data_IF_106939641789
#
_entry.id   IF_106939641789
#
_cell.length_a   1.000
_cell.length_b   1.000
_cell.length_c   1.000
_cell.angle_alpha   90.00
_cell.angle_beta   90.00
_cell.angle_gamma   90.00
#
_symmetry.space_group_name_H-M   'P 1'
#
loop_
_entity.id
_entity.type
_entity.pdbx_description
1 polymer ?
#
# COMPACT_ATOMS: atom_id res chain seq x y z
N UNK A 1 1.56 18.15 -49.54
CA UNK A 1 0.74 18.58 -48.25
C UNK A 1 0.53 17.61 -48.02
N UNK A 2 0.78 17.24 -46.35
CA UNK A 2 0.63 16.42 -45.25
C UNK A 2 0.94 14.62 -45.93
N UNK A 3 1.90 14.66 -45.10
CA UNK A 3 1.86 12.89 -44.64
C UNK A 3 3.08 13.29 -43.27
N UNK A 4 2.37 13.78 -42.18
CA UNK A 4 3.96 13.57 -40.61
C UNK A 4 2.55 14.54 -39.85
N UNK A 5 1.87 13.90 -38.87
CA UNK A 5 1.68 13.87 -37.56
C UNK A 5 1.37 12.28 -36.86
N UNK A 6 0.70 11.32 -37.26
CA UNK A 6 0.19 10.15 -36.50
C UNK A 6 0.96 9.51 -35.62
N UNK A 7 2.29 9.43 -35.86
CA UNK A 7 3.82 8.94 -34.59
C UNK A 7 3.65 9.97 -33.65
N UNK A 8 3.30 11.35 -33.25
CA UNK A 8 4.03 12.13 -32.70
C UNK A 8 2.74 11.88 -31.35
N UNK A 9 1.44 11.80 -31.63
CA UNK A 9 0.60 11.60 -30.87
C UNK A 9 0.47 10.27 -30.27
N UNK A 10 0.39 9.30 -30.64
CA UNK A 10 0.67 8.10 -30.26
C UNK A 10 1.73 7.92 -28.80
N UNK A 11 2.60 7.81 -29.09
CA UNK A 11 3.73 7.92 -27.94
C UNK A 11 3.26 8.27 -26.40
N UNK A 12 2.61 9.72 -26.53
CA UNK A 12 2.00 11.15 -25.66
C UNK A 12 1.03 10.78 -24.85
N UNK A 13 0.00 9.69 -25.91
CA UNK A 13 -1.40 9.05 -25.30
C UNK A 13 -0.67 7.79 -24.60
N UNK A 14 0.10 6.87 -25.09
CA UNK A 14 0.73 5.94 -24.64
C UNK A 14 1.51 6.51 -22.70
N UNK A 15 2.39 7.33 -22.98
CA UNK A 15 2.63 7.23 -22.11
C UNK A 15 1.87 7.91 -20.85
N UNK A 16 0.66 8.85 -21.00
CA UNK A 16 -0.35 9.22 -20.48
C UNK A 16 -1.40 7.89 -19.84
N UNK A 17 -1.66 6.51 -20.88
CA UNK A 17 -2.63 5.51 -20.38
C UNK A 17 -1.39 4.86 -19.79
N UNK A 18 -0.38 4.99 -19.28
CA UNK A 18 0.76 3.76 -18.39
C UNK A 18 -0.06 4.02 -17.09
N UNK A 19 -0.71 2.64 -16.71
CA UNK A 19 -0.80 2.75 -15.34
C UNK A 19 -0.02 1.96 -14.38
N UNK A 20 1.29 1.43 -15.13
CA UNK A 20 2.29 0.68 -14.48
C UNK A 20 3.77 1.44 -15.03
N UNK A 21 4.49 0.64 -14.23
CA UNK A 21 6.29 1.12 -14.39
C UNK A 21 6.47 0.62 -16.11
N UNK A 22 6.47 1.31 -17.20
CA UNK A 22 6.64 0.86 -17.85
C UNK A 22 8.76 1.48 -18.64
N UNK A 23 8.77 0.54 -19.76
CA UNK A 23 10.06 1.66 -20.61
C UNK A 23 9.15 1.85 -21.73
N UNK A 24 9.78 2.67 -22.51
CA UNK A 24 9.54 3.65 -23.77
C UNK A 24 11.01 3.26 -24.24
N UNK A 25 11.39 2.93 -25.60
CA UNK A 25 12.58 3.11 -26.59
C UNK A 25 12.30 4.44 -27.13
N UNK A 26 13.52 5.09 -27.35
CA UNK A 26 13.44 6.76 -27.93
C UNK A 26 14.09 6.20 -29.51
N UNK A 27 14.29 5.21 -29.62
CA UNK A 27 15.16 5.01 -31.02
C UNK A 27 14.25 5.26 -32.15
N UNK A 28 15.09 6.16 -32.97
CA UNK A 28 14.53 6.64 -34.00
C UNK A 28 13.72 7.62 -34.08
N UNK A 29 13.51 8.50 -32.76
CA UNK A 29 12.99 9.68 -32.25
C UNK A 29 13.76 11.15 -32.87
N UNK A 30 13.48 11.75 -33.55
CA UNK A 30 14.31 13.37 -33.82
C UNK A 30 14.26 14.29 -32.05
N UNK A 31 14.67 14.92 -32.02
CA UNK A 31 14.74 16.10 -30.72
C UNK A 31 13.78 16.29 -30.62
N UNK A 32 13.39 17.00 -31.72
CA UNK A 32 11.94 18.17 -32.10
C UNK A 32 10.96 16.83 -31.07
N UNK A 33 11.16 15.76 -31.56
CA UNK A 33 9.55 14.91 -31.36
C UNK A 33 10.05 14.46 -29.99
N UNK A 34 10.48 14.34 -29.44
CA UNK A 34 10.86 13.97 -27.51
C UNK A 34 10.44 15.16 -27.25
N UNK A 35 10.61 16.50 -27.48
CA UNK A 35 10.59 17.65 -27.08
C UNK A 35 9.00 17.84 -26.90
N UNK A 36 8.11 17.32 -27.95
CA UNK A 36 6.35 17.15 -28.20
C UNK A 36 6.08 16.20 -27.39
N UNK A 37 6.29 15.62 -27.19
CA UNK A 37 5.75 14.05 -26.88
C UNK A 37 6.20 14.04 -25.08
N UNK A 38 6.83 14.60 -24.85
CA UNK A 38 7.23 15.23 -23.11
C UNK A 38 6.55 15.82 -22.84
N UNK A 39 6.24 17.22 -23.78
CA UNK A 39 5.83 18.11 -23.26
C UNK A 39 4.10 17.69 -23.51
N UNK A 40 3.24 17.06 -24.24
CA UNK A 40 2.38 16.83 -23.89
C UNK A 40 1.73 15.66 -23.49
N UNK A 41 2.61 14.92 -22.96
CA UNK A 41 2.88 13.90 -21.55
C UNK A 41 2.73 14.32 -19.97
N UNK A 42 3.41 15.41 -20.25
CA UNK A 42 3.36 15.50 -18.43
C UNK A 42 3.90 17.18 -18.58
N UNK A 43 2.93 17.88 -19.03
CA UNK A 43 2.37 19.30 -18.77
C UNK A 43 1.68 19.16 -17.62
N UNK A 44 0.76 18.39 -18.14
CA UNK A 44 -0.41 18.09 -17.34
C UNK A 44 -0.10 16.64 -16.12
N UNK A 45 0.12 16.85 -14.38
CA UNK A 45 -0.05 16.05 -13.84
C UNK A 45 -0.64 14.45 -14.38
N UNK A 46 -0.26 13.50 -14.19
CA UNK A 46 -1.07 12.21 -14.88
C UNK A 46 -1.91 11.64 -13.35
N UNK A 47 -3.16 11.78 -14.42
CA UNK A 47 -4.46 10.73 -13.37
C UNK A 47 -3.96 8.97 -12.53
N UNK A 48 -2.77 9.30 -11.70
CA UNK A 48 -2.14 8.04 -11.00
C UNK A 48 -2.85 7.90 -10.29
N UNK A 49 -3.51 6.13 -9.31
CA UNK A 49 -3.56 6.35 -8.26
C UNK A 49 -1.90 5.98 -7.38
N UNK A 50 -1.40 5.40 -7.93
CA UNK A 50 0.04 4.97 -7.77
C UNK A 50 1.43 5.71 -8.01
N UNK A 51 2.29 5.74 -7.87
CA UNK A 51 3.61 5.91 -8.21
C UNK A 51 4.47 5.13 -8.76
N UNK A 52 4.21 5.53 -10.38
CA UNK A 52 4.99 4.97 -11.49
C UNK A 52 6.44 5.13 -11.69
N UNK A 53 7.06 4.42 -12.42
CA UNK A 53 8.06 4.54 -13.00
C UNK A 53 8.44 4.90 -14.10
N UNK A 54 8.21 5.66 -15.26
CA UNK A 54 8.57 5.76 -16.45
C UNK A 54 10.43 6.36 -16.98
N UNK A 55 10.13 4.92 -17.50
CA UNK A 55 11.62 4.86 -17.75
C UNK A 55 11.98 4.78 -19.78
N UNK A 56 12.75 5.58 -20.00
CA UNK A 56 12.91 6.13 -21.36
C UNK A 56 14.38 5.81 -21.57
N UNK A 57 14.17 4.97 -22.55
CA UNK A 57 16.24 4.38 -23.07
C UNK A 57 15.91 5.73 -24.18
N UNK A 58 17.43 6.37 -23.68
CA UNK A 58 17.71 7.37 -24.51
C UNK A 58 19.33 7.60 -25.44
N UNK A 59 19.78 6.25 -25.06
CA UNK A 59 20.97 6.21 -26.04
C UNK A 59 21.71 4.27 -25.87
N UNK A 60 22.29 3.45 -26.42
CA UNK A 60 23.06 1.98 -25.99
C UNK A 60 24.55 2.28 -26.53
N UNK A 61 25.08 1.20 -25.60
CA UNK A 61 26.49 1.39 -25.97
C UNK A 61 26.99 0.59 -27.07
N UNK A 62 28.04 0.22 -26.85
CA UNK A 62 28.84 -0.36 -28.51
C UNK A 62 27.92 -1.91 -28.75
N UNK A 63 27.17 -2.30 -27.74
CA UNK A 63 26.04 -3.53 -28.06
C UNK A 63 24.97 -3.07 -28.92
N UNK A 64 24.74 -2.51 -28.52
CA UNK A 64 22.90 -2.02 -28.85
C UNK A 64 23.28 -1.77 -30.48
N UNK A 65 22.47 -2.29 -31.10
CA UNK A 65 22.38 -1.76 -32.89
C UNK A 65 21.62 -1.18 -33.29
N UNK A 66 20.83 -0.20 -31.79
CA UNK A 66 19.93 0.72 -32.47
C UNK A 66 20.00 2.19 -32.22
N UNK A 67 19.82 3.17 -33.49
CA UNK A 67 20.41 4.19 -33.49
C UNK A 67 19.84 5.20 -32.98
N UNK A 68 20.36 5.97 -31.46
CA UNK A 68 19.50 7.23 -31.20
C UNK A 68 19.87 8.27 -31.64
N UNK A 69 19.78 9.61 -31.04
CA UNK A 69 19.93 10.26 -31.35
C UNK A 69 20.73 11.16 -30.46
N UNK A 70 21.99 11.70 -30.46
CA UNK A 70 22.97 12.29 -29.78
C UNK A 70 22.66 13.27 -28.60
N UNK A 71 21.56 13.78 -29.25
CA UNK A 71 21.13 14.77 -27.89
C UNK A 71 19.54 14.70 -27.63
N UNK A 72 19.22 12.67 -27.28
CA UNK A 72 17.97 12.77 -27.09
C UNK A 72 18.10 13.00 -25.25
N UNK A 73 19.06 12.10 -24.24
CA UNK A 73 18.96 12.55 -23.34
C UNK A 73 18.93 14.11 -22.48
N UNK A 74 19.31 15.02 -23.93
CA UNK A 74 19.65 16.24 -23.31
C UNK A 74 18.31 17.20 -23.67
N UNK A 75 17.83 16.71 -24.58
CA UNK A 75 16.17 16.91 -25.14
C UNK A 75 15.35 16.47 -23.87
N UNK A 76 15.31 15.67 -23.38
CA UNK A 76 14.17 14.97 -22.39
C UNK A 76 14.25 15.82 -21.32
N UNK A 77 15.70 15.73 -20.72
CA UNK A 77 16.02 16.22 -19.10
C UNK A 77 15.61 17.53 -19.48
N UNK A 78 16.19 18.87 -20.87
CA UNK A 78 16.02 19.94 -20.84
C UNK A 78 14.30 20.16 -20.43
N UNK A 79 13.52 19.57 -21.37
CA UNK A 79 11.90 19.35 -21.52
C UNK A 79 11.70 19.16 -19.95
N UNK A 80 11.76 18.30 -19.62
CA UNK A 80 11.44 17.86 -17.70
C UNK A 80 11.79 19.08 -16.67
N UNK A 81 13.02 19.48 -16.52
CA UNK A 81 13.30 20.56 -16.36
C UNK A 81 12.49 22.06 -16.70
N UNK A 82 12.02 22.33 -17.98
CA UNK A 82 11.38 23.67 -18.21
C UNK A 82 9.77 23.28 -17.40
N UNK A 83 9.29 21.80 -17.55
CA UNK A 83 8.02 21.54 -16.65
C UNK A 83 7.93 21.58 -15.12
N UNK A 84 9.30 22.22 -14.84
CA UNK A 84 9.54 21.98 -13.40
C UNK A 84 9.71 20.84 -12.64
N UNK A 85 10.35 19.62 -13.19
CA UNK A 85 11.00 18.90 -12.61
C UNK A 85 11.85 18.84 -12.19
N UNK A 86 12.73 18.17 -11.18
CA UNK A 86 13.65 18.26 -10.56
C UNK A 86 14.51 16.84 -10.76
N UNK A 87 16.03 16.94 -10.65
CA UNK A 87 16.88 16.17 -11.05
C UNK A 87 17.39 15.04 -9.86
N UNK A 88 16.84 14.17 -8.89
CA UNK A 88 17.40 13.72 -7.75
C UNK A 88 17.69 12.24 -8.04
N UNK A 89 19.58 12.14 -7.76
CA UNK A 89 19.68 10.64 -8.28
C UNK A 89 19.00 9.30 -6.83
N UNK A 90 18.67 9.80 -5.99
CA UNK A 90 18.19 9.07 -5.10
C UNK A 90 16.81 8.72 -4.82
N UNK A 91 15.58 9.33 -6.31
CA UNK A 91 14.37 8.95 -6.51
C UNK A 91 14.34 7.79 -6.98
N UNK A 92 13.13 7.35 -5.71
CA UNK A 92 12.57 5.99 -6.04
C UNK A 92 10.64 5.73 -6.64
N UNK A 93 10.77 5.22 -5.72
CA UNK A 93 8.86 5.17 -6.77
C UNK A 93 8.01 5.35 -5.58
N UNK A 94 8.13 6.46 -4.78
CA UNK A 94 7.63 6.72 -3.84
C UNK A 94 7.14 7.71 -3.84
N UNK A 95 5.45 8.33 -3.53
CA UNK A 95 5.04 9.58 -4.11
C UNK A 95 5.45 11.05 -3.86
N UNK A 96 6.44 10.32 -2.66
CA UNK A 96 7.26 12.14 -2.10
C UNK A 96 8.26 12.35 -3.57
N UNK A 97 8.76 11.45 -4.11
CA UNK A 97 9.64 11.66 -5.55
C UNK A 97 8.91 12.36 -6.98
N UNK A 98 7.20 12.30 -6.68
CA UNK A 98 7.10 12.84 -7.80
C UNK A 98 7.56 14.19 -8.20
N UNK A 99 7.14 13.96 -9.61
CA UNK A 99 8.07 15.14 -10.20
C UNK A 99 9.43 15.73 -10.11
N UNK A 100 9.90 14.32 -9.93
CA UNK A 100 11.83 14.12 -10.33
C UNK A 100 12.18 13.13 -11.32
N UNK A 101 13.43 13.20 -11.40
CA UNK A 101 14.04 12.60 -12.97
C UNK A 101 15.40 12.20 -12.45
N UNK A 102 15.48 11.05 -13.02
CA UNK A 102 17.47 10.68 -12.96
C UNK A 102 17.85 9.53 -14.01
N UNK A 103 19.05 10.01 -14.14
CA UNK A 103 19.67 9.17 -15.13
C UNK A 103 20.25 8.39 -14.56
N UNK A 104 19.94 7.07 -15.20
CA UNK A 104 20.65 5.84 -14.78
C UNK A 104 21.32 5.17 -15.72
N UNK A 105 22.76 4.81 -15.60
CA UNK A 105 23.49 4.07 -16.71
C UNK A 105 23.64 2.83 -16.35
N UNK A 106 22.94 1.91 -16.80
CA UNK A 106 23.18 0.09 -16.95
C UNK A 106 23.88 -0.64 -17.38
N UNK A 107 25.15 -0.83 -17.24
CA UNK A 107 26.30 -1.27 -16.94
C UNK A 107 26.48 -2.58 -17.90
N UNK A 108 25.55 -3.14 -17.32
CA UNK A 108 25.25 -4.78 -17.57
C UNK A 108 24.61 -4.67 -19.07
N UNK A 109 23.58 -4.26 -19.25
CA UNK A 109 22.77 -3.82 -20.48
C UNK A 109 23.40 -2.85 -21.69
N UNK A 110 24.51 -2.05 -21.15
CA UNK A 110 25.05 -1.04 -21.55
C UNK A 110 23.71 0.14 -22.50
N UNK A 111 22.60 0.39 -21.29
CA UNK A 111 21.64 1.03 -22.06
C UNK A 111 21.85 2.22 -20.80
N UNK A 112 21.87 3.78 -21.77
CA UNK A 112 21.67 5.14 -21.10
C UNK A 112 19.90 5.25 -20.73
N UNK A 113 19.92 5.26 -19.77
CA UNK A 113 17.66 5.88 -19.33
C UNK A 113 18.07 6.77 -19.01
N UNK A 114 16.29 7.28 -18.62
CA UNK A 114 16.00 8.45 -18.09
C UNK A 114 15.02 8.14 -17.15
N UNK A 115 14.51 8.31 -16.42
CA UNK A 115 13.64 7.68 -15.26
C UNK A 115 12.98 8.62 -14.84
N UNK A 116 11.51 8.92 -15.33
CA UNK A 116 11.13 9.29 -14.44
C UNK A 116 9.84 9.53 -13.58
N UNK A 117 9.67 10.04 -12.71
CA UNK A 117 8.59 10.18 -11.66
C UNK A 117 7.72 10.94 -11.76
N UNK A 118 6.57 10.69 -12.42
CA UNK A 118 5.50 11.40 -12.71
C UNK A 118 4.88 12.53 -12.05
N UNK A 119 4.50 13.69 -12.16
CA UNK A 119 3.93 14.60 -10.70
C UNK A 119 2.03 13.66 -11.17
N UNK A 120 1.93 13.50 -10.05
CA UNK A 120 0.43 12.75 -9.82
C UNK A 120 -0.80 13.40 -9.24
N UNK A 121 -1.63 14.38 -9.55
CA UNK A 121 -2.90 14.58 -8.94
C UNK A 121 -3.48 13.72 -8.10
N UNK A 122 -2.37 13.66 -6.83
CA UNK A 122 -3.10 13.36 -5.29
C UNK A 122 -4.53 14.21 -4.78
N UNK A 123 -5.33 13.53 -4.42
CA UNK A 123 -6.12 13.95 -4.17
C UNK A 123 -5.52 14.68 -2.73
N UNK A 124 -5.64 16.25 -2.29
CA UNK A 124 -4.86 17.19 -1.55
C UNK A 124 -4.28 16.78 -0.06
N UNK A 125 -3.31 16.47 -0.30
CA UNK A 125 -2.16 16.04 1.08
C UNK A 125 -1.80 17.83 1.55
N UNK A 126 -2.21 18.49 2.00
CA UNK A 126 -1.65 19.45 2.81
C UNK A 126 -1.44 19.56 4.12
N UNK A 127 -0.95 19.96 4.00
CA UNK A 127 0.25 19.69 5.64
C UNK A 127 -0.52 19.86 7.16
N UNK A 128 -0.84 19.21 7.96
CA UNK A 128 -0.60 19.62 9.14
C UNK A 128 -0.06 18.20 10.26
N UNK A 129 0.56 18.11 11.41
CA UNK A 129 1.65 17.31 11.90
C UNK A 129 0.63 16.71 12.47
N UNK A 130 0.57 15.08 12.65
CA UNK A 130 0.79 14.42 13.69
C UNK A 130 0.70 12.65 13.16
N UNK A 131 1.10 11.79 13.17
CA UNK A 131 0.93 10.43 13.47
C UNK A 131 1.38 9.76 11.60
N UNK A 132 2.51 9.59 11.71
CA UNK A 132 3.16 8.97 10.61
C UNK A 132 2.72 7.80 11.05
N UNK A 133 2.35 6.79 10.09
CA UNK A 133 1.89 5.42 10.02
C UNK A 133 0.75 4.53 9.33
N UNK A 134 -0.11 5.49 9.24
CA UNK A 134 -1.17 5.12 7.99
C UNK A 134 -0.63 5.36 6.25
N UNK A 135 -0.76 4.37 6.03
CA UNK A 135 -1.07 4.28 4.56
C UNK A 135 -2.19 4.60 3.78
N UNK A 136 -2.35 4.98 3.39
CA UNK A 136 -3.20 5.71 2.51
C UNK A 136 -3.48 4.60 1.90
N UNK A 137 -5.17 3.27 2.38
CA UNK A 137 -5.27 2.98 1.05
C UNK A 137 -6.34 3.44 0.62
N UNK A 138 -5.70 4.22 -0.85
CA UNK A 138 -6.86 4.32 -2.08
C UNK A 138 -7.42 3.21 -2.59
N UNK A 139 -8.37 2.96 -2.27
CA UNK A 139 -9.02 2.02 -3.17
C UNK A 139 -8.72 2.63 -4.53
N UNK A 140 -8.49 1.90 -5.53
CA UNK A 140 -7.89 1.91 -6.82
C UNK A 140 -10.00 1.73 -7.53
N UNK A 141 -10.26 3.12 -7.89
CA UNK A 141 -10.98 3.02 -9.07
C UNK A 141 -11.35 4.54 -9.17
N UNK A 142 -11.07 4.68 -10.80
CA UNK A 142 -11.05 5.77 -11.47
C UNK A 142 -12.53 6.04 -12.26
N UNK A 143 -13.50 6.65 -11.75
CA UNK A 143 -14.98 7.08 -12.37
C UNK A 143 -15.75 5.45 -13.27
N UNK A 144 -16.63 5.39 -12.65
CA UNK A 144 -17.98 6.08 -12.77
C UNK A 144 -19.46 5.65 -11.44
N UNK A 145 -18.48 4.92 -10.86
CA UNK A 145 -19.45 4.76 -9.91
C UNK A 145 -18.81 4.19 -8.92
N UNK A 146 -18.40 5.04 -7.86
CA UNK A 146 -17.68 4.69 -5.94
C UNK A 146 -18.57 3.34 -5.79
N UNK A 147 -18.66 2.13 -6.06
CA UNK A 147 -19.57 1.20 -5.42
C UNK A 147 -19.77 1.17 -4.00
N UNK A 148 -21.10 1.45 -3.67
CA UNK A 148 -21.81 1.53 -2.75
C UNK A 148 -21.08 0.60 -1.38
N UNK A 149 -21.26 1.22 -0.67
CA UNK A 149 -20.25 0.25 0.72
C UNK A 149 -21.44 -0.56 1.04
N UNK A 150 -21.33 -2.00 0.61
CA UNK A 150 -22.84 -2.75 0.76
C UNK A 150 -23.24 -2.75 1.93
N UNK A 151 -24.66 -2.61 2.06
CA UNK A 151 -25.41 -2.44 3.30
C UNK A 151 -25.55 -3.74 3.88
N UNK A 152 -25.17 -3.38 5.09
CA UNK A 152 -25.09 -4.63 6.56
C UNK A 152 -23.64 -5.07 6.45
N UNK A 153 -22.74 -4.50 5.70
CA UNK A 153 -21.03 -4.97 5.81
C UNK A 153 -20.72 -3.93 6.78
N UNK A 154 -19.43 -4.59 7.73
CA UNK A 154 -18.52 -4.37 8.50
C UNK A 154 -18.29 -2.65 8.27
N UNK A 155 -17.90 -2.59 7.48
CA UNK A 155 -17.89 -1.12 6.77
C UNK A 155 -19.08 -0.24 6.97
N UNK A 156 -19.91 -0.76 6.26
CA UNK A 156 -21.05 0.42 6.26
C UNK A 156 -21.32 0.59 7.79
N UNK A 157 -21.49 -0.59 8.64
CA UNK A 157 -22.26 -0.66 9.96
C UNK A 157 -21.10 0.71 10.88
N UNK A 158 -19.85 0.22 10.96
CA UNK A 158 -18.88 1.60 10.86
C UNK A 158 -19.51 2.79 10.57
N UNK A 159 -19.01 2.62 9.24
CA UNK A 159 -19.46 4.52 8.71
C UNK A 159 -20.99 4.92 9.65
N UNK A 160 -22.14 4.49 9.50
CA UNK A 160 -23.31 4.77 9.83
C UNK A 160 -23.77 4.36 11.23
N UNK A 161 -22.77 4.21 11.96
CA UNK A 161 -22.95 4.04 13.52
C UNK A 161 -22.73 5.10 13.75
N UNK A 162 -23.67 5.69 15.10
CA UNK A 162 -23.52 6.60 16.18
C UNK A 162 -21.97 6.65 16.75
N UNK A 163 -21.49 7.67 16.96
CA UNK A 163 -20.10 7.79 17.41
C UNK A 163 -19.90 6.82 18.92
N UNK A 164 -21.17 7.16 20.29
CA UNK A 164 -21.59 5.75 20.93
C UNK A 164 -21.41 4.76 20.64
N UNK A 165 -22.07 4.10 19.70
CA UNK A 165 -22.31 2.97 18.92
C UNK A 165 -21.08 2.45 18.42
N UNK A 166 -20.12 2.92 17.64
CA UNK A 166 -19.00 2.93 17.39
C UNK A 166 -17.85 2.62 18.37
N UNK A 167 -18.06 3.36 19.32
CA UNK A 167 -16.76 3.43 20.57
C UNK A 167 -16.73 2.00 21.46
N UNK A 168 -17.98 1.30 21.06
CA UNK A 168 -18.46 -0.08 22.38
C UNK A 168 -18.14 -0.81 21.07
N UNK A 169 -18.37 -0.69 19.55
CA UNK A 169 -17.96 -1.62 18.73
C UNK A 169 -16.74 -1.89 18.56
N UNK A 170 -15.69 -0.47 18.98
CA UNK A 170 -14.21 -0.80 18.85
C UNK A 170 -14.13 -1.84 19.46
N UNK A 171 -14.28 -1.67 21.06
CA UNK A 171 -14.10 -2.08 22.27
C UNK A 171 -14.45 -4.19 21.98
N UNK A 172 -15.16 -4.15 21.75
CA UNK A 172 -15.60 -5.46 21.14
C UNK A 172 -15.32 -6.46 20.31
N UNK A 173 -15.18 -5.67 18.98
CA UNK A 173 -14.85 -6.51 17.97
C UNK A 173 -13.20 -6.29 17.62
N UNK A 174 -12.66 -4.89 18.07
CA UNK A 174 -11.46 -4.65 17.81
C UNK A 174 -10.13 -4.41 18.67
N UNK A 175 -10.24 -5.74 19.82
CA UNK A 175 -9.06 -5.74 20.92
C UNK A 175 -8.42 -5.64 20.54
N UNK A 176 -7.56 -5.86 19.17
CA UNK A 176 -6.11 -5.87 18.94
C UNK A 176 -5.63 -4.42 18.77
N UNK A 177 -4.25 -3.96 18.54
CA UNK A 177 -3.88 -2.97 18.46
C UNK A 177 -3.95 -2.96 16.27
N UNK A 178 -3.62 -4.48 16.00
CA UNK A 178 -4.18 -4.08 14.21
C UNK A 178 -5.22 -4.11 13.85
N UNK A 179 -5.86 -4.66 14.35
CA UNK A 179 -7.35 -4.75 14.25
C UNK A 179 -8.13 -3.22 14.53
N UNK A 180 -7.86 -2.36 15.36
CA UNK A 180 -7.86 -0.93 15.54
C UNK A 180 -7.34 -0.23 13.95
N UNK A 181 -5.90 -0.38 13.68
CA UNK A 181 -5.44 -0.12 12.45
C UNK A 181 -6.45 -0.23 11.07
N UNK A 182 -6.82 -1.64 11.22
CA UNK A 182 -7.82 -2.31 10.21
C UNK A 182 -8.93 -1.36 9.99
N UNK A 183 -9.61 -1.00 11.50
CA UNK A 183 -10.73 -0.48 11.36
C UNK A 183 -10.49 1.07 11.10
N UNK A 184 -9.13 1.76 11.52
CA UNK A 184 -8.85 3.08 11.28
C UNK A 184 -8.81 3.02 9.71
N UNK A 185 -8.20 2.18 8.46
CA UNK A 185 -8.31 2.52 7.30
C UNK A 185 -9.70 2.30 6.63
N UNK A 186 -10.26 1.78 7.17
CA UNK A 186 -11.62 1.59 6.97
C UNK A 186 -12.62 2.72 6.73
N UNK A 187 -12.87 3.45 8.08
CA UNK A 187 -13.30 4.55 8.14
C UNK A 187 -12.39 5.69 7.39
N UNK A 188 -11.02 5.68 6.95
CA UNK A 188 -10.34 7.01 5.86
C UNK A 188 -10.89 6.70 4.83
N UNK A 189 -11.04 5.17 4.24
CA UNK A 189 -11.97 5.00 3.17
C UNK A 189 -13.06 5.29 3.13
N UNK A 190 -13.79 5.31 4.21
CA UNK A 190 -15.38 5.41 3.98
C UNK A 190 -15.42 7.23 3.58
N UNK A 191 -14.41 7.53 4.75
CA UNK A 191 -14.66 9.16 4.37
C UNK A 191 -14.26 9.81 3.01
N UNK A 192 -13.05 9.23 2.37
CA UNK A 192 -13.30 9.40 1.13
C UNK A 192 -14.53 9.45 0.08
N UNK A 193 -15.13 7.86 0.77
CA UNK A 193 -16.42 7.66 -0.26
C UNK A 193 -17.45 9.39 -0.02
N UNK A 194 -17.45 9.50 1.18
CA UNK A 194 -18.41 10.86 1.38
C UNK A 194 -17.81 11.79 1.21
N UNK A 195 -16.50 12.36 0.87
CA UNK A 195 -16.14 13.43 0.16
C UNK A 195 -16.64 13.57 -0.81
N UNK A 196 -16.12 12.30 -1.58
CA UNK A 196 -16.87 12.57 -3.23
C UNK A 196 -18.41 12.47 -3.48
N UNK A 197 -18.94 12.21 -2.44
CA UNK A 197 -20.57 12.55 -2.87
C UNK A 197 -20.88 13.70 -2.47
N UNK A 198 -20.23 14.17 -1.40
CA UNK A 198 -20.07 15.88 -1.24
C UNK A 198 -19.86 16.32 -2.65
N UNK A 199 -19.13 16.31 -3.25
CA UNK A 199 -17.99 15.99 -4.33
C UNK A 199 -19.03 16.94 -5.75
N UNK A 200 -19.70 15.31 -5.82
CA UNK A 200 -20.90 14.94 -6.96
C UNK A 200 -22.26 16.12 -6.62
N UNK A 201 -22.60 16.22 -5.29
CA UNK A 201 -23.91 16.85 -4.78
C UNK A 201 -23.47 18.52 -5.42
N UNK A 202 -22.21 19.08 -5.09
CA UNK A 202 -21.30 20.22 -5.51
C UNK A 202 -21.24 20.92 -6.72
N UNK A 203 -21.40 19.60 -7.77
CA UNK A 203 -21.24 19.55 -9.08
C UNK A 203 -22.29 19.90 -9.78
N UNK A 204 -23.38 19.31 -8.96
CA UNK A 204 -24.64 19.67 -9.35
C UNK A 204 -25.14 18.16 -10.27
N UNK A 205 -25.13 17.07 -9.40
CA UNK A 205 -25.20 15.85 -10.31
C UNK A 205 -25.68 15.37 -9.16
N UNK A 206 -26.80 14.31 -9.44
CA UNK A 206 -27.88 14.36 -8.57
C UNK A 206 -27.18 12.95 -8.00
N UNK A 207 -26.93 12.49 -6.52
CA UNK A 207 -26.80 10.61 -6.33
C UNK A 207 -27.70 10.36 -6.30
N UNK A 208 -27.41 8.43 -6.63
CA UNK A 208 -28.68 7.85 -6.74
C UNK A 208 -28.88 7.36 -5.29
N UNK A 209 -30.44 6.69 -5.18
CA UNK A 209 -30.87 6.42 -3.91
C UNK A 209 -30.21 5.67 -2.97
N UNK A 210 -29.55 5.19 -3.25
CA UNK A 210 -28.20 4.16 -2.71
C UNK A 210 -27.36 4.77 -1.92
N UNK A 211 -26.75 5.99 -2.54
CA UNK A 211 -25.46 7.20 -2.54
C UNK A 211 -26.35 8.13 -1.47
N UNK A 212 -27.22 8.77 -1.83
CA UNK A 212 -28.50 9.37 -0.99
C UNK A 212 -28.74 9.03 0.33
N UNK A 213 -29.00 7.33 0.89
CA UNK A 213 -29.33 7.26 1.76
C UNK A 213 -28.00 6.92 2.37
N UNK A 214 -26.57 6.40 1.69
CA UNK A 214 -25.26 6.17 2.76
C UNK A 214 -25.35 8.21 3.22
N UNK A 215 -25.27 9.01 2.23
CA UNK A 215 -24.70 10.24 2.82
C UNK A 215 -25.74 10.86 3.89
N UNK A 216 -27.06 10.63 3.51
CA UNK A 216 -27.99 11.05 4.88
C UNK A 216 -27.80 10.23 5.82
N UNK A 217 -27.18 9.25 5.90
CA UNK A 217 -27.10 8.41 7.41
C UNK A 217 -25.83 8.31 7.67
N UNK A 218 -24.64 9.35 7.35
CA UNK A 218 -23.77 9.71 7.98
C UNK A 218 -23.72 11.50 8.54
N UNK A 219 -23.68 11.68 10.19
CA UNK A 219 -23.81 13.09 10.32
C UNK A 219 -22.48 13.41 9.64
N UNK A 220 -22.42 15.21 9.65
CA UNK A 220 -21.43 15.45 9.06
C UNK A 220 -19.93 15.32 10.30
N UNK A 221 -18.92 15.41 9.73
CA UNK A 221 -17.57 15.18 10.83
C UNK A 221 -17.45 13.84 11.93
N UNK A 222 -19.07 13.20 11.64
CA UNK A 222 -18.67 11.86 12.46
C UNK A 222 -18.04 10.94 12.08
N UNK A 223 -17.42 10.71 10.96
CA UNK A 223 -16.19 9.75 11.03
C UNK A 223 -14.86 10.39 11.00
N UNK A 224 -14.94 11.60 11.32
CA UNK A 224 -13.35 12.31 12.04
C UNK A 224 -13.38 12.20 13.50
N UNK A 225 -14.42 12.27 14.13
CA UNK A 225 -14.44 11.98 15.63
C UNK A 225 -13.87 10.28 15.67
N UNK A 226 -14.53 9.55 14.70
CA UNK A 226 -14.66 7.93 15.18
C UNK A 226 -12.94 7.79 14.92
N UNK A 227 -12.29 8.34 13.71
CA UNK A 227 -10.61 8.22 13.21
C UNK A 227 -10.10 8.83 14.66
N UNK A 228 -10.39 10.11 15.26
CA UNK A 228 -9.59 10.67 16.34
C UNK A 228 -10.02 9.81 17.56
N UNK A 229 -11.14 9.00 17.87
CA UNK A 229 -11.27 8.00 18.91
C UNK A 229 -10.13 6.69 18.43
N UNK A 230 -10.52 6.15 17.09
CA UNK A 230 -9.09 5.05 16.98
C UNK A 230 -7.98 5.43 17.49
N UNK A 231 -7.45 6.38 17.28
CA UNK A 231 -6.09 6.90 17.13
C UNK A 231 -5.63 6.88 18.30
N UNK A 232 -6.95 7.62 19.05
CA UNK A 232 -6.43 7.48 20.92
C UNK A 232 -6.32 6.47 21.22
N UNK A 233 -7.23 5.59 21.06
CA UNK A 233 -6.96 3.91 21.61
C UNK A 233 -6.19 3.19 21.24
N UNK A 234 -5.69 3.30 19.98
CA UNK A 234 -4.33 2.48 19.53
C UNK A 234 -3.27 3.57 20.09
N UNK A 235 -3.05 4.32 20.46
CA UNK A 235 -1.95 4.79 21.64
C UNK A 235 -1.68 4.81 22.92
N UNK A 236 -3.17 4.88 23.73
CA UNK A 236 -3.37 3.88 24.87
C UNK A 236 -3.08 2.97 25.13
N UNK A 237 -3.27 2.01 23.74
CA UNK A 237 -3.03 0.74 23.80
C UNK A 237 -1.70 0.73 23.86
N UNK A 238 -0.63 1.00 23.12
CA UNK A 238 0.78 1.15 23.03
C UNK A 238 1.15 1.76 24.62
N UNK A 239 1.05 2.65 25.22
CA UNK A 239 1.58 3.12 26.38
C UNK A 239 1.12 2.66 27.62
N UNK A 240 0.02 1.41 27.49
CA UNK A 240 -0.29 0.46 28.47
C UNK A 240 0.09 -0.63 27.84
N UNK A 241 0.98 -0.91 27.05
CA UNK A 241 1.96 -2.18 27.20
C UNK A 241 1.28 -3.41 26.26
N UNK A 242 -0.35 -3.17 26.11
CA UNK A 242 -0.96 -4.35 25.28
C UNK A 242 -0.68 -4.74 23.84
N UNK A 243 0.25 -5.07 23.33
CA UNK A 243 0.40 -5.29 22.42
C UNK A 243 0.77 -6.92 22.38
N UNK A 244 0.56 -7.29 21.37
CA UNK A 244 0.79 -8.63 20.69
C UNK A 244 2.66 -8.53 20.00
N UNK A 245 3.49 -10.00 20.53
CA UNK A 245 4.77 -9.75 19.89
C UNK A 245 4.54 -9.64 18.28
N UNK A 246 3.65 -10.12 17.24
CA UNK A 246 3.61 -9.06 16.49
C UNK A 246 3.31 -7.71 15.68
N UNK A 247 2.20 -7.49 16.66
CA UNK A 247 2.13 -5.68 16.95
C UNK A 247 3.44 -5.40 16.84
N UNK A 248 3.91 -5.39 17.80
CA UNK A 248 5.55 -5.00 18.79
C UNK A 248 6.42 -4.92 17.86
N UNK A 249 6.75 -6.05 16.40
CA UNK A 249 7.80 -6.51 15.75
C UNK A 249 6.77 -5.14 14.92
N UNK A 250 5.68 -5.03 14.58
CA UNK A 250 5.38 -4.28 13.41
C UNK A 250 5.91 -2.79 13.80
N UNK A 251 5.63 -2.31 15.04
CA UNK A 251 5.65 -0.85 15.24
C UNK A 251 6.89 -0.42 15.27
N UNK A 252 8.51 -1.35 15.76
CA UNK A 252 9.53 -1.23 16.15
C UNK A 252 10.19 -1.34 14.75
N UNK A 253 10.04 -2.34 13.64
CA UNK A 253 9.86 -2.15 12.10
C UNK A 253 9.91 -0.72 11.38
N UNK A 254 8.42 -0.19 11.71
CA UNK A 254 7.84 1.22 11.09
C UNK A 254 8.60 2.62 11.88
N UNK A 255 9.35 2.27 13.10
CA UNK A 255 10.00 2.98 14.08
C UNK A 255 11.56 3.23 13.61
N UNK A 256 11.82 1.62 12.91
CA UNK A 256 12.74 1.69 12.28
C UNK A 256 13.34 2.50 11.22
N UNK A 257 12.28 2.22 10.51
CA UNK A 257 12.33 3.00 9.08
C UNK A 257 12.19 4.26 9.38
N UNK A 258 11.84 4.89 10.10
CA UNK A 258 11.66 6.56 10.22
C UNK A 258 12.89 6.72 10.77
N UNK A 259 13.68 6.17 11.74
CA UNK A 259 14.72 6.77 12.09
C UNK A 259 16.24 6.81 11.09
N UNK A 260 16.02 5.63 10.10
CA UNK A 260 16.39 5.26 8.75
C UNK A 260 16.85 6.72 8.31
N UNK A 261 14.94 7.05 7.72
CA UNK A 261 15.33 8.30 7.13
C UNK A 261 15.49 9.54 7.93
N UNK A 262 15.06 9.86 8.68
CA UNK A 262 15.63 10.70 9.78
C UNK A 262 17.07 10.83 9.30
N UNK A 263 17.87 9.64 10.09
CA UNK A 263 19.26 9.79 10.01
C UNK A 263 19.96 9.98 8.27
N UNK A 264 19.17 9.82 7.32
CA UNK A 264 19.73 10.03 5.96
C UNK A 264 19.49 11.56 6.00
N UNK A 265 18.13 12.10 6.02
CA UNK A 265 17.69 13.62 6.17
C UNK A 265 18.74 14.65 7.11
N UNK A 266 19.40 13.91 8.09
CA UNK A 266 20.15 15.06 9.04
C UNK A 266 21.41 14.91 8.38
N UNK A 267 21.59 14.33 7.71
CA UNK A 267 23.19 13.62 7.04
C UNK A 267 23.12 14.57 5.43
N UNK A 268 22.06 14.72 4.92
CA UNK A 268 21.51 15.69 3.97
C UNK A 268 21.78 16.61 4.46
N UNK A 269 21.28 17.28 5.53
CA UNK A 269 20.69 18.87 5.68
C UNK A 269 22.10 19.42 6.63
N UNK A 270 22.95 18.67 6.98
CA UNK A 270 24.38 18.89 7.55
C UNK A 270 24.99 19.11 6.24
N UNK A 271 24.98 18.38 5.34
CA UNK A 271 25.73 18.10 3.80
C UNK A 271 25.16 19.74 3.35
N UNK A 272 24.12 20.15 3.39
CA UNK A 272 23.29 21.19 2.32
C UNK A 272 23.77 22.33 3.46
N UNK A 273 24.26 22.28 4.56
CA UNK A 273 24.75 23.55 5.71
C UNK A 273 23.25 24.49 6.28
N UNK A 274 21.84 23.73 6.25
CA UNK A 274 21.06 23.81 6.73
C UNK A 274 20.76 23.69 8.44
N UNK A 275 21.12 24.44 9.14
CA UNK A 275 21.26 24.46 10.41
C UNK A 275 19.89 24.38 11.50
N UNK A 276 19.21 24.69 10.87
CA UNK A 276 17.64 24.90 11.24
C UNK A 276 16.67 24.05 11.16
N UNK A 277 17.06 23.27 9.88
CA UNK A 277 16.78 22.32 9.55
C UNK A 277 16.83 20.85 10.61
N UNK A 278 18.42 21.04 10.60
CA UNK A 278 19.02 20.07 11.28
C UNK A 278 18.96 19.70 12.42
N UNK A 279 18.33 20.72 13.45
CA UNK A 279 17.70 20.89 14.72
C UNK A 279 16.52 19.99 14.68
N UNK A 280 15.95 20.77 14.35
CA UNK A 280 14.33 20.20 14.09
C UNK A 280 14.07 18.69 13.68
N UNK A 281 15.14 18.10 12.77
CA UNK A 281 15.01 16.95 12.60
C UNK A 281 15.92 15.75 13.30
N UNK A 282 16.91 16.44 14.32
CA UNK A 282 17.61 15.76 15.20
C UNK A 282 16.16 15.73 16.44
N UNK A 283 15.57 16.28 16.79
CA UNK A 283 15.08 16.61 17.96
C UNK A 283 13.36 15.33 17.42
N UNK A 284 13.10 15.37 16.16
CA UNK A 284 12.58 14.68 15.77
C UNK A 284 12.83 13.14 15.84
N UNK A 285 13.91 12.77 15.59
CA UNK A 285 15.29 11.36 16.03
C UNK A 285 14.78 11.24 17.08
N UNK A 286 15.24 12.26 17.94
CA UNK A 286 15.29 12.06 18.94
C UNK A 286 13.84 11.37 19.86
N UNK A 287 12.41 11.68 19.70
CA UNK A 287 11.22 11.08 19.81
C UNK A 287 11.31 10.01 19.65
N UNK A 288 11.45 9.51 18.61
CA UNK A 288 11.41 8.05 17.70
C UNK A 288 12.45 7.12 18.48
N UNK A 289 13.58 7.59 18.82
CA UNK A 289 14.29 6.94 19.47
C UNK A 289 13.86 6.81 21.25
N UNK A 290 13.42 8.03 21.52
CA UNK A 290 12.38 7.33 22.65
C UNK A 290 11.65 6.46 22.83
N UNK A 291 10.46 6.43 21.40
CA UNK A 291 9.19 5.57 21.07
C UNK A 291 9.84 4.43 20.97
N UNK A 292 11.62 4.06 20.13
CA UNK A 292 11.62 2.80 19.99
C UNK A 292 11.90 2.16 21.79
N UNK A 293 12.73 3.24 22.22
CA UNK A 293 13.20 2.30 23.58
C UNK A 293 12.01 1.51 24.13
N UNK A 294 10.71 2.57 24.61
CA UNK A 294 9.07 2.55 24.99
C UNK A 294 8.52 1.30 24.47
N UNK A 295 8.89 0.80 22.85
CA UNK A 295 8.21 -0.60 21.83
C UNK A 295 9.30 -1.40 23.01
N UNK A 296 10.21 -1.31 22.84
CA UNK A 296 11.38 -2.35 23.35
C UNK A 296 11.10 -3.27 24.76
N UNK A 297 10.75 -2.02 25.60
CA UNK A 297 10.37 -2.52 26.80
C UNK A 297 9.33 -3.56 27.51
N UNK A 298 8.70 -2.76 26.26
CA UNK A 298 6.70 -3.52 26.23
C UNK A 298 7.32 -5.56 26.32
N UNK A 299 6.63 -6.10 27.35
CA UNK A 299 6.75 -7.90 27.61
C UNK A 299 4.97 -7.98 26.57
N UNK A 300 5.08 -8.45 25.45
CA UNK A 300 3.91 -8.91 24.57
C UNK A 300 2.80 -9.80 25.62
N UNK A 301 1.64 -9.12 25.06
CA UNK A 301 0.71 -10.35 25.54
C UNK A 301 0.70 -11.43 24.45
N UNK A 302 -0.27 -12.66 25.23
CA UNK A 302 -0.49 -13.27 24.30
C UNK A 302 -1.63 -13.39 23.12
N UNK A 303 -1.45 -13.57 21.87
CA UNK A 303 -2.62 -13.24 20.78
C UNK A 303 -4.14 -13.65 21.59
N UNK A 304 -4.86 -12.92 20.72
CA UNK A 304 -6.80 -13.08 21.35
C UNK A 304 -6.84 -14.02 20.46
N UNK A 305 -7.56 -15.00 21.29
CA UNK A 305 -7.73 -16.13 20.94
C UNK A 305 -8.77 -15.99 19.25
N UNK A 306 -8.78 -16.77 18.51
CA UNK A 306 -9.80 -16.43 17.61
C UNK A 306 -11.35 -17.44 17.90
N UNK A 307 -12.49 -17.36 17.35
CA UNK A 307 -13.78 -17.54 17.80
C UNK A 307 -13.93 -19.09 17.46
N UNK A 308 -13.49 -20.11 16.50
CA UNK A 308 -12.96 -21.41 16.71
C UNK A 308 -12.14 -21.78 16.92
N UNK A 309 -11.26 -21.32 17.71
CA UNK A 309 -9.85 -21.95 17.67
C UNK A 309 -9.56 -22.93 18.74
N UNK A 310 -10.82 -23.23 19.67
CA UNK A 310 -10.82 -24.21 20.35
C UNK A 310 -10.90 -25.75 19.07
N UNK A 311 -12.04 -25.50 18.26
CA UNK A 311 -12.24 -26.22 17.57
C UNK A 311 -11.08 -26.69 16.42
N UNK A 312 -10.61 -25.44 15.83
CA UNK A 312 -9.66 -26.23 15.37
C UNK A 312 -8.23 -26.59 15.16
N UNK A 313 -7.93 -26.28 17.07
CA UNK A 313 -6.97 -27.17 17.55
C UNK A 313 -7.48 -28.48 17.78
N UNK A 314 -8.87 -28.81 18.19
CA UNK A 314 -8.81 -30.17 18.49
C UNK A 314 -8.35 -30.91 16.84
N UNK A 315 -9.26 -30.50 15.81
CA UNK A 315 -8.76 -30.90 14.13
C UNK A 315 -7.66 -31.32 13.89
N UNK A 316 -6.85 -30.23 14.57
CA UNK A 316 -5.08 -30.07 14.37
C UNK A 316 -4.72 -31.51 15.26
N UNK A 317 -4.93 -31.45 16.09
CA UNK A 317 -4.63 -32.49 17.37
C UNK A 317 -5.19 -33.95 16.32
N UNK A 318 -6.01 -33.79 15.94
CA UNK A 318 -6.67 -35.35 14.82
C UNK A 318 -6.11 -35.52 13.33
N UNK A 319 -5.33 -34.36 13.06
CA UNK A 319 -4.00 -34.18 11.98
C UNK A 319 -3.00 -34.76 12.08
N UNK A 320 -2.44 -34.27 13.49
CA UNK A 320 -0.78 -35.10 13.47
C UNK A 320 -0.89 -36.45 13.72
N UNK A 321 -1.54 -37.18 13.77
CA UNK A 321 -1.20 -38.40 13.72
C UNK A 321 -1.35 -38.96 12.04
N UNK A 322 -1.88 -38.33 11.72
CA UNK A 322 -2.72 -38.53 10.00
C UNK A 322 -1.25 -38.20 9.26
N UNK A 323 -0.93 -36.77 9.77
CA UNK A 323 0.43 -36.29 8.90
C UNK A 323 1.58 -36.98 9.08
N UNK A 324 1.69 -37.78 10.11
CA UNK A 324 2.68 -38.98 10.69
C UNK A 324 2.67 -40.36 10.27
N UNK A 325 1.58 -40.54 9.96
CA UNK A 325 1.32 -41.65 8.85
C UNK A 325 1.82 -41.71 7.54
N UNK A 326 0.84 -40.07 6.97
CA UNK A 326 1.60 -40.15 5.73
C UNK A 326 3.11 -40.07 5.24
N UNK A 327 3.49 -39.64 6.19
CA UNK A 327 5.20 -39.21 6.67
C UNK A 327 6.20 -40.94 6.70
N UNK A 328 5.69 -41.25 7.64
CA UNK A 328 6.20 -42.72 7.81
C UNK A 328 5.82 -44.15 6.34
N UNK A 329 4.63 -43.65 5.81
CA UNK A 329 4.49 -44.53 4.66
C UNK A 329 4.58 -43.85 3.40
N UNK A 330 5.31 -42.82 3.11
CA UNK A 330 6.33 -42.35 1.84
C UNK A 330 7.08 -43.55 1.25
N UNK A 331 6.76 -43.76 0.32
CA UNK A 331 7.31 -44.96 -0.77
C UNK A 331 6.98 -46.41 -0.50
N UNK A 332 5.60 -46.48 0.10
CA UNK A 332 5.71 -47.94 0.27
C UNK A 332 3.45 -47.91 -0.20
N UNK A 333 3.18 -49.35 -0.36
CA UNK A 333 2.38 -49.26 -1.01
C UNK A 333 1.02 -49.12 0.07
N UNK A 334 0.14 -48.64 0.39
CA UNK A 334 -0.31 -48.08 1.33
C UNK A 334 -1.94 -49.24 1.36
N UNK A 335 -2.19 -49.69 2.51
CA UNK A 335 -3.49 -51.25 2.73
C UNK A 335 -4.65 -50.07 2.36
N UNK A 336 -5.54 -50.67 1.76
CA UNK A 336 -6.75 -50.03 1.76
C UNK A 336 -7.87 -49.09 2.71
N UNK A 337 -6.63 -49.67 4.19
CA UNK A 337 -7.26 -49.16 5.58
C UNK A 337 -6.63 -47.88 5.82
N UNK A 338 -5.47 -47.98 5.48
CA UNK A 338 -4.39 -46.74 5.62
C UNK A 338 -5.11 -45.71 4.57
N UNK A 339 -5.52 -45.53 3.42
CA UNK A 339 -5.64 -45.08 2.03
C UNK A 339 -7.31 -44.18 3.04
N UNK A 340 -8.28 -45.01 3.40
CA UNK A 340 -9.53 -44.62 4.15
C UNK A 340 -8.89 -43.44 5.02
N UNK A 341 -8.28 -44.26 5.86
CA UNK A 341 -7.95 -43.20 7.23
C UNK A 341 -7.04 -41.73 6.60
N UNK A 342 -6.44 -41.89 5.58
CA UNK A 342 -5.64 -40.18 5.05
C UNK A 342 -6.77 -39.72 4.06
N UNK A 343 -7.94 -40.51 3.93
CA UNK A 343 -9.18 -39.23 2.78
C UNK A 343 -9.64 -38.34 4.02
N UNK A 344 -9.38 -38.97 5.46
CA UNK A 344 -10.09 -38.59 6.56
C UNK A 344 -8.87 -37.05 6.52
N UNK A 345 -7.87 -36.73 6.33
CA UNK A 345 -6.97 -35.69 6.30
C UNK A 345 -7.66 -35.07 5.81
N UNK A 346 -7.72 -34.87 4.53
CA UNK A 346 -8.54 -34.27 3.19
C UNK A 346 -9.56 -33.22 4.13
N UNK A 347 -10.56 -33.86 4.44
CA UNK A 347 -11.94 -34.03 5.15
C UNK A 347 -11.47 -33.18 6.41
N UNK A 348 -10.38 -33.13 7.41
CA UNK A 348 -10.06 -32.12 8.44
C UNK A 348 -9.45 -30.84 7.73
N UNK A 349 -8.73 -31.00 6.21
CA UNK A 349 -8.00 -29.40 6.29
C UNK A 349 -8.98 -28.87 5.62
N UNK A 350 -10.24 -29.15 4.77
CA UNK A 350 -11.47 -28.58 4.36
C UNK A 350 -12.21 -28.21 5.68
N UNK A 351 -12.32 -28.64 6.56
CA UNK A 351 -13.15 -28.10 8.00
C UNK A 351 -12.42 -27.18 8.46
N UNK A 352 -11.10 -27.52 8.71
CA UNK A 352 -10.29 -26.36 8.85
C UNK A 352 -10.50 -25.07 8.41
N UNK A 353 -10.32 -25.05 6.92
CA UNK A 353 -10.05 -24.36 6.18
C UNK A 353 -11.68 -23.86 6.15
N UNK A 354 -12.96 -23.79 6.40
CA UNK A 354 -14.32 -23.76 6.59
C UNK A 354 -14.14 -22.94 7.59
N UNK A 355 -13.66 -23.45 8.96
CA UNK A 355 -13.45 -23.08 10.28
C UNK A 355 -12.63 -21.27 10.37
N UNK A 356 -11.56 -21.53 9.80
CA UNK A 356 -10.72 -19.97 9.30
C UNK A 356 -11.33 -19.33 8.08
N UNK A 357 -12.47 -19.54 7.10
CA UNK A 357 -13.11 -18.61 6.72
C UNK A 357 -13.97 -17.80 6.99
N UNK A 358 -15.01 -18.97 7.94
CA UNK A 358 -16.48 -18.30 8.29
C UNK A 358 -16.39 -17.23 9.01
N UNK A 359 -14.63 -16.87 9.95
CA UNK A 359 -14.03 -15.76 10.73
C UNK A 359 -13.90 -14.73 10.06
N UNK A 360 -13.57 -15.26 8.83
CA UNK A 360 -13.42 -13.81 7.63
C UNK A 360 -14.38 -13.16 7.12
N UNK A 361 -15.40 -14.34 6.63
CA UNK A 361 -16.34 -13.64 6.17
C UNK A 361 -17.82 -13.17 7.06
N UNK A 362 -17.62 -13.14 8.28
CA UNK A 362 -18.12 -12.88 9.19
C UNK A 362 -17.55 -11.69 9.93
N UNK A 363 -16.31 -11.13 9.95
CA UNK A 363 -15.78 -9.97 9.98
C UNK A 363 -14.95 -9.00 8.99
N UNK A 364 -15.18 -9.02 8.02
CA UNK A 364 -14.30 -8.58 6.73
C UNK A 364 -15.14 -9.19 5.43
N UNK A 365 -16.05 -8.64 5.22
CA UNK A 365 -16.13 -8.47 3.13
C UNK A 365 -14.52 -8.19 2.84
N UNK A 366 -13.53 -8.10 2.99
CA UNK A 366 -12.49 -7.37 2.31
C UNK A 366 -11.32 -8.60 2.38
N UNK A 367 -11.70 -9.77 1.57
CA UNK A 367 -10.73 -10.65 0.46
C UNK A 367 -9.54 -9.93 -0.10
N UNK A 368 -9.85 -8.47 -0.20
CA UNK A 368 -8.88 -7.90 -0.90
C UNK A 368 -7.78 -7.00 0.10
N UNK A 369 -7.92 -6.65 1.32
CA UNK A 369 -7.71 -5.89 2.16
C UNK A 369 -6.66 -6.63 3.08
N UNK A 370 -6.85 -7.52 3.57
CA UNK A 370 -5.97 -8.60 3.82
C UNK A 370 -4.96 -8.87 3.43
N UNK A 371 -5.08 -9.31 2.04
CA UNK A 371 -4.40 -10.36 0.76
C UNK A 371 -2.91 -9.24 0.81
N UNK A 372 -3.45 -7.90 0.79
CA UNK A 372 -2.15 -6.99 0.52
C UNK A 372 -1.21 -7.26 1.55
N UNK A 373 -1.88 -6.86 2.86
CA UNK A 373 -1.34 -6.91 4.11
C UNK A 373 -0.81 -8.78 4.63
N UNK A 374 -0.99 -9.48 3.40
CA UNK A 374 -0.31 -10.46 3.22
C UNK A 374 0.74 -11.22 2.28
N UNK A 375 0.40 -10.26 1.47
CA UNK A 375 1.71 -10.33 -0.04
C UNK A 375 3.01 -10.11 0.55
N UNK A 376 3.42 -9.45 1.31
CA UNK A 376 4.99 -9.47 2.06
C UNK A 376 4.63 -10.41 2.95
N UNK A 377 3.88 -11.08 3.36
CA UNK A 377 3.82 -11.84 4.17
C UNK A 377 3.79 -13.57 4.06
N UNK A 378 3.45 -13.70 2.57
CA UNK A 378 3.53 -15.17 2.14
C UNK A 378 4.82 -15.81 2.32
N UNK A 379 5.86 -15.01 1.89
CA UNK A 379 7.60 -15.72 2.62
C UNK A 379 7.44 -15.81 4.13
N UNK A 380 6.89 -15.53 4.53
CA UNK A 380 6.95 -15.85 6.35
C UNK A 380 6.09 -16.60 6.76
N UNK A 381 4.93 -16.80 6.21
CA UNK A 381 4.08 -18.14 6.42
C UNK A 381 4.41 -19.52 6.30
N UNK A 382 5.69 -19.64 4.93
CA UNK A 382 6.61 -20.85 4.77
C UNK A 382 7.74 -20.79 5.80
N UNK A 383 7.81 -19.72 6.25
CA UNK A 383 9.40 -19.57 7.40
C UNK A 383 8.42 -20.50 8.49
N UNK A 384 7.09 -19.79 9.17
CA UNK A 384 6.78 -20.63 10.73
C UNK A 384 6.48 -22.02 9.71
N UNK A 385 6.34 -22.28 8.75
CA UNK A 385 6.14 -23.74 8.61
C UNK A 385 7.56 -25.00 8.59
N UNK A 386 8.72 -24.15 8.43
CA UNK A 386 10.15 -24.68 8.47
C UNK A 386 10.69 -24.76 10.11
N UNK A 387 10.08 -23.90 10.62
CA UNK A 387 10.37 -24.26 11.76
C UNK A 387 10.11 -24.63 13.67
N UNK A 388 9.36 -25.40 12.66
CA UNK A 388 8.47 -26.55 13.32
C UNK A 388 9.24 -27.89 13.00
N UNK A 389 10.00 -27.95 12.08
CA UNK A 389 11.30 -29.38 12.08
C UNK A 389 12.09 -29.57 12.96
#
# INVERSE_FOLDING_TARGET
MSSGNDHVSGLAASIRAATESETFDLAGHSQSNIQTTMTDAFSEPLPLNDMIRITFVTGAGKLGRQKYDEGAAKALTSTLRNLGFEEDRGASCVVECAGSFKLQHDTGKNLKTVVVFPKITAGTGGADGGVAGVASLSLAGGSDNVAPIPEGSPEHMVTVSSVAVFEKMLKSKCPSWAQKKGCLAALVCSKEIVEALDATLMSGTPLTDVEQDLYDAVPPGSLANKEAHVKKEMQTQVEEGKLTNLEKDILLHQNGERLGTLTLEIEESVREKKPKKTEKLKAMKEKAEARKKLLEDIVPKAPHRLRNEPEITKLRAELRPLQKMEDDTKGRLLSVKETATLARKDEILEEIEALEVSFILGSTTCKEFFSFSCNTYCTWANFLLCLSH
#
